data_IF_346028307411
#
_entry.id   IF_346028307411
#
_cell.length_a   1.000
_cell.length_b   1.000
_cell.length_c   1.000
_cell.angle_alpha   90.00
_cell.angle_beta   90.00
_cell.angle_gamma   90.00
#
_symmetry.space_group_name_H-M   'P 1'
#
loop_
_entity.id
_entity.type
_entity.pdbx_description
1 polymer ?
#
# COMPACT_ATOMS: atom_id res chain seq x y z
N UNK A 1 8.62 7.58 5.87
CA UNK A 1 8.42 8.24 4.75
C UNK A 1 7.86 9.52 4.94
N UNK A 2 9.41 10.71 4.14
CA UNK A 2 9.11 12.01 4.28
C UNK A 2 7.31 12.42 3.74
N UNK A 3 6.37 12.72 3.89
CA UNK A 3 5.09 12.92 3.48
C UNK A 3 5.15 14.00 2.95
N UNK A 4 5.72 15.35 3.12
CA UNK A 4 5.83 16.34 3.01
C UNK A 4 6.63 16.70 1.34
N UNK A 5 7.79 15.76 1.34
CA UNK A 5 8.31 15.47 0.01
C UNK A 5 7.60 14.87 -0.91
N UNK A 6 7.03 13.89 -0.56
CA UNK A 6 6.56 13.26 -1.47
C UNK A 6 5.37 13.89 -2.24
N UNK A 7 4.68 14.74 -1.15
CA UNK A 7 3.34 15.43 -1.50
C UNK A 7 3.51 16.28 -2.62
N UNK A 8 5.04 17.49 -2.18
CA UNK A 8 5.49 18.61 -3.06
C UNK A 8 5.64 17.62 -4.59
N UNK A 9 6.44 16.28 -4.92
CA UNK A 9 7.15 15.89 -5.62
C UNK A 9 5.37 15.71 -6.64
N UNK A 10 4.75 14.81 -6.26
CA UNK A 10 3.14 14.62 -6.43
C UNK A 10 2.39 15.82 -6.92
N UNK A 11 2.79 16.71 -6.56
CA UNK A 11 2.11 18.48 -6.95
C UNK A 11 3.06 19.20 -8.22
N UNK A 12 3.83 18.72 -8.33
CA UNK A 12 4.83 18.75 -9.86
C UNK A 12 4.68 18.07 -11.01
N UNK A 13 4.00 16.91 -10.93
CA UNK A 13 4.26 15.58 -11.65
C UNK A 13 3.10 16.61 -12.56
N UNK A 14 2.88 16.40 -14.00
CA UNK A 14 1.78 16.42 -14.87
C UNK A 14 0.12 15.81 -14.54
N UNK A 15 -0.89 15.94 -15.16
CA UNK A 15 -2.16 15.44 -14.60
C UNK A 15 -2.08 13.69 -15.02
N UNK A 16 -1.59 13.24 -16.64
CA UNK A 16 -1.33 11.91 -16.51
C UNK A 16 -0.60 11.48 -15.74
N UNK A 17 0.70 11.65 -15.16
CA UNK A 17 1.52 10.74 -14.96
C UNK A 17 1.08 10.58 -13.17
N UNK A 18 0.19 11.71 -13.07
CA UNK A 18 -0.23 11.72 -11.81
C UNK A 18 -1.54 10.34 -10.99
N UNK A 19 -2.51 10.16 -12.33
CA UNK A 19 -3.23 9.27 -12.64
C UNK A 19 -2.50 7.83 -12.65
N UNK A 20 -1.32 7.98 -13.45
CA UNK A 20 -0.74 6.92 -13.91
C UNK A 20 -0.13 6.32 -12.43
N UNK A 21 0.29 6.88 -11.55
CA UNK A 21 1.34 6.63 -10.47
C UNK A 21 -0.05 5.81 -9.66
N UNK A 22 -0.90 6.43 -9.44
CA UNK A 22 -2.29 5.22 -8.72
C UNK A 22 -1.80 4.10 -8.58
N UNK A 23 -2.17 3.75 -10.48
CA UNK A 23 -2.21 2.34 -11.06
C UNK A 23 -0.76 1.34 -10.60
N UNK A 24 0.47 2.09 -10.74
CA UNK A 24 1.54 1.79 -10.27
C UNK A 24 1.72 1.34 -8.86
N UNK A 25 1.21 2.24 -8.30
CA UNK A 25 1.42 2.00 -6.88
C UNK A 25 0.26 0.66 -6.35
N UNK A 26 -0.56 0.94 -6.87
CA UNK A 26 -1.65 -0.73 -6.46
C UNK A 26 -0.99 -2.03 -7.62
N UNK A 27 0.24 -1.76 -8.33
CA UNK A 27 0.32 -3.08 -8.40
C UNK A 27 1.42 -3.20 -8.12
N UNK A 28 2.08 -2.57 -7.16
CA UNK A 28 3.28 -2.69 -5.78
C UNK A 28 2.43 -3.58 -5.39
N UNK A 29 1.83 -2.71 -4.62
CA UNK A 29 0.67 -3.49 -3.78
C UNK A 29 0.39 -5.00 -3.83
N UNK A 30 -0.48 -4.79 -5.34
CA UNK A 30 -0.94 -6.77 -5.24
C UNK A 30 0.77 -7.17 -5.59
N UNK A 31 1.69 -6.86 -5.98
CA UNK A 31 2.53 -7.96 -5.59
C UNK A 31 2.79 -8.47 -4.63
N UNK A 32 3.50 -7.11 -3.95
CA UNK A 32 3.73 -7.46 -2.25
C UNK A 32 2.83 -8.64 -1.60
N UNK A 33 1.61 -8.20 -1.65
CA UNK A 33 0.45 -9.01 -1.14
C UNK A 33 0.60 -10.24 -1.65
N UNK A 34 0.74 -11.23 -2.92
CA UNK A 34 0.76 -12.37 -3.30
C UNK A 34 2.07 -12.08 -2.97
N UNK A 35 3.40 -12.11 -3.23
CA UNK A 35 4.61 -12.51 -2.55
C UNK A 35 4.68 -12.54 -0.94
N UNK A 36 3.99 -11.59 -0.35
CA UNK A 36 3.78 -12.48 1.33
C UNK A 36 2.96 -13.93 1.77
N UNK A 37 1.93 -13.95 0.59
CA UNK A 37 0.97 -15.25 0.51
C UNK A 37 1.82 -16.30 0.20
N UNK A 38 2.87 -16.52 -0.90
CA UNK A 38 3.68 -17.58 -1.16
C UNK A 38 4.52 -17.52 -0.45
N UNK A 39 5.28 -16.18 -0.07
CA UNK A 39 6.19 -16.89 1.13
C UNK A 39 5.91 -17.42 2.57
N UNK A 40 4.64 -17.37 2.80
CA UNK A 40 4.11 -18.12 4.20
C UNK A 40 3.53 -19.50 3.87
N UNK A 41 3.10 -19.66 2.56
CA UNK A 41 2.95 -21.04 2.10
C UNK A 41 4.25 -21.64 2.04
N UNK A 42 5.51 -21.52 1.73
CA UNK A 42 6.44 -21.87 1.84
C UNK A 42 7.15 -22.18 3.26
N UNK A 43 6.82 -21.35 4.16
CA UNK A 43 7.69 -21.35 5.20
C UNK A 43 5.95 -21.28 6.68
N UNK A 44 5.22 -22.63 6.54
CA UNK A 44 4.35 -22.84 7.23
C UNK A 44 4.53 -23.24 8.52
N UNK A 45 5.65 -23.25 8.80
CA UNK A 45 6.65 -23.82 9.87
C UNK A 45 6.49 -22.34 11.34
N UNK A 46 6.82 -21.68 10.55
CA UNK A 46 7.87 -20.27 10.91
C UNK A 46 9.20 -20.38 11.50
N UNK A 47 9.88 -21.31 10.81
CA UNK A 47 11.02 -21.56 11.08
C UNK A 47 12.02 -20.63 10.38
N UNK A 48 11.89 -20.62 9.15
CA UNK A 48 12.64 -19.57 8.15
C UNK A 48 12.33 -18.21 8.62
N UNK A 49 13.53 -17.11 9.26
CA UNK A 49 14.01 -16.16 9.58
C UNK A 49 14.30 -15.03 8.82
N UNK A 50 14.58 -15.41 7.99
CA UNK A 50 14.69 -14.56 6.51
C UNK A 50 13.13 -14.09 5.41
N UNK A 51 12.24 -15.21 5.91
CA UNK A 51 11.13 -15.36 5.16
C UNK A 51 10.19 -14.59 5.87
N UNK A 52 10.74 -14.52 7.28
CA UNK A 52 9.76 -13.78 8.12
C UNK A 52 9.84 -12.36 8.18
N UNK A 53 11.05 -12.11 8.15
CA UNK A 53 11.82 -10.68 8.13
C UNK A 53 11.14 -9.91 6.93
N UNK A 54 11.53 -10.72 5.47
CA UNK A 54 10.98 -10.64 4.23
C UNK A 54 9.65 -10.06 3.97
N UNK A 55 8.82 -11.02 4.91
CA UNK A 55 7.06 -10.59 5.08
C UNK A 55 6.52 -9.42 5.64
N UNK A 56 7.58 -9.02 6.65
CA UNK A 56 7.45 -7.63 7.70
C UNK A 56 7.90 -6.84 6.77
N UNK A 57 9.11 -6.41 6.12
CA UNK A 57 9.60 -5.57 5.38
C UNK A 57 8.57 -4.95 4.05
N UNK A 58 8.06 -5.99 3.57
CA UNK A 58 6.64 -5.84 2.90
C UNK A 58 5.40 -5.61 3.20
N UNK A 59 5.34 -5.78 4.62
CA UNK A 59 4.30 -4.99 5.06
C UNK A 59 4.61 -3.58 5.52
N UNK A 60 5.47 -3.25 6.01
CA UNK A 60 5.81 -2.01 6.12
C UNK A 60 5.86 -0.94 5.05
N UNK A 61 6.52 -1.47 3.66
CA UNK A 61 5.89 -1.17 2.38
C UNK A 61 4.62 -1.24 1.93
N UNK A 62 3.86 -2.14 1.79
CA UNK A 62 2.30 -1.78 1.67
C UNK A 62 1.62 -0.71 2.22
N UNK A 63 2.17 -0.70 3.69
CA UNK A 63 1.67 0.82 4.83
C UNK A 63 2.24 1.71 3.78
N UNK A 64 3.51 2.52 3.45
CA UNK A 64 4.41 3.56 3.01
C UNK A 64 3.22 3.42 1.34
N UNK A 65 3.18 2.50 0.77
CA UNK A 65 2.38 2.61 -0.23
C UNK A 65 0.88 3.22 -0.02
N UNK A 66 0.27 2.49 0.96
CA UNK A 66 -1.14 2.92 0.86
C UNK A 66 -1.32 4.42 1.12
N UNK A 67 -0.67 5.25 2.10
CA UNK A 67 -0.04 6.23 2.69
C UNK A 67 0.35 7.18 1.41
N UNK A 68 0.90 6.48 0.26
CA UNK A 68 0.93 7.31 -1.20
C UNK A 68 -0.27 7.28 -1.45
N UNK A 69 -1.03 6.44 -2.07
CA UNK A 69 -2.19 6.77 -2.56
C UNK A 69 -2.91 7.55 -1.98
N UNK A 70 -3.37 7.22 -0.74
CA UNK A 70 -3.94 8.70 0.07
C UNK A 70 -3.55 9.96 -0.37
N UNK A 71 -2.35 9.99 -0.23
CA UNK A 71 -1.50 11.30 -0.30
C UNK A 71 -2.14 11.76 -2.15
N UNK A 72 -1.98 10.88 -2.93
CA UNK A 72 -1.74 10.90 -4.65
C UNK A 72 -3.08 11.40 -4.44
N UNK A 73 -4.29 10.60 -4.19
CA UNK A 73 -5.38 10.52 -4.05
C UNK A 73 -6.05 12.38 -4.18
N UNK A 74 -5.39 12.62 -2.72
CA UNK A 74 -5.80 14.24 -2.11
C UNK A 74 -5.48 15.49 -3.27
N UNK A 75 -3.98 15.16 -3.88
CA UNK A 75 -3.44 16.02 -5.06
C UNK A 75 -4.41 15.85 -6.56
N UNK A 76 -4.25 14.68 -6.34
CA UNK A 76 -5.84 14.73 -7.52
C UNK A 76 -6.89 15.27 -7.50
N UNK A 77 -7.27 15.92 -6.38
CA UNK A 77 -8.69 16.19 -5.95
C UNK A 77 -8.17 18.06 -5.47
N UNK A 78 -7.26 18.50 -5.28
CA UNK A 78 -6.70 19.73 -5.13
C UNK A 78 -6.05 20.39 -6.83
N UNK A 79 -5.68 19.40 -7.38
CA UNK A 79 -5.44 20.03 -8.50
C UNK A 79 -6.45 19.65 -10.02
N UNK A 80 -6.94 18.55 -9.52
CA UNK A 80 -7.67 18.04 -10.92
C UNK A 80 -9.03 17.82 -10.67
N UNK A 81 -9.67 18.72 -9.46
CA UNK A 81 -11.08 18.64 -9.29
C UNK A 81 -11.64 17.10 -8.71
N UNK A 82 -12.87 17.51 -8.32
CA UNK A 82 -13.58 16.63 -7.54
C UNK A 82 -13.84 15.61 -8.90
N UNK A 83 -14.50 15.54 -9.78
CA UNK A 83 -14.75 14.59 -11.04
C UNK A 83 -13.41 13.63 -11.19
N UNK A 84 -12.27 14.01 -11.15
CA UNK A 84 -10.86 13.08 -11.40
C UNK A 84 -11.46 12.68 -9.70
N UNK A 85 -10.90 12.85 -9.01
CA UNK A 85 -10.92 12.50 -7.59
C UNK A 85 -11.93 11.49 -7.54
N UNK A 86 -13.33 11.49 -7.66
CA UNK A 86 -14.30 10.68 -8.08
C UNK A 86 -14.02 9.50 -8.74
N UNK A 87 -13.40 9.61 -9.78
CA UNK A 87 -13.26 8.48 -10.93
C UNK A 87 -11.84 7.53 -10.25
N UNK A 88 -10.54 8.06 -9.78
CA UNK A 88 -9.61 7.64 -9.14
C UNK A 88 -10.21 6.61 -8.11
N UNK A 89 -10.86 7.53 -7.28
CA UNK A 89 -11.68 7.25 -5.81
C UNK A 89 -12.16 5.99 -6.47
N UNK A 90 -13.39 5.49 -7.17
CA UNK A 90 -13.93 4.60 -7.46
C UNK A 90 -13.15 3.66 -8.04
N UNK A 91 -11.92 3.52 -8.58
CA UNK A 91 -11.07 2.43 -9.12
C UNK A 91 -10.06 1.91 -7.82
N UNK A 92 -9.41 3.04 -7.10
CA UNK A 92 -9.28 2.39 -5.69
C UNK A 92 -9.71 1.75 -4.80
N UNK A 93 -10.94 2.24 -4.65
CA UNK A 93 -12.16 1.15 -3.96
C UNK A 93 -12.04 0.39 -4.29
N UNK A 94 -13.01 -0.21 -5.56
CA UNK A 94 -12.68 -1.44 -6.51
C UNK A 94 -11.56 -2.17 -5.75
N UNK A 95 -10.38 -1.79 -6.31
CA UNK A 95 -9.54 -2.58 -5.70
C UNK A 95 -8.92 -2.83 -4.43
N UNK A 96 -9.60 -1.95 -3.29
CA UNK A 96 -9.32 -2.21 -1.73
C UNK A 96 -10.13 -3.35 -1.68
N UNK A 97 -11.39 -3.18 -2.01
CA UNK A 97 -12.39 -4.26 -1.72
C UNK A 97 -12.10 -5.61 -2.46
N UNK A 98 -11.91 -5.74 -3.41
CA UNK A 98 -10.96 -7.18 -4.34
C UNK A 98 -9.69 -7.47 -3.59
N UNK A 99 -8.59 -6.79 -2.78
CA UNK A 99 -8.12 -7.20 -1.97
C UNK A 99 -8.17 -7.46 -0.92
N UNK A 100 -9.45 -7.13 0.15
CA UNK A 100 -9.59 -6.84 1.57
C UNK A 100 -8.86 -7.49 2.45
N UNK A 101 -9.37 -8.80 2.05
CA UNK A 101 -8.79 -9.71 3.11
C UNK A 101 -7.18 -10.10 3.25
N UNK A 102 -6.87 -9.96 2.47
CA UNK A 102 -5.11 -9.69 2.00
C UNK A 102 -4.51 -8.65 3.07
N UNK A 103 -5.09 -7.45 3.25
CA UNK A 103 -5.31 -6.13 3.35
C UNK A 103 -5.50 -6.05 4.79
N UNK A 104 -6.34 -7.09 5.08
CA UNK A 104 -6.90 -7.29 6.89
C UNK A 104 -5.84 -8.04 7.31
N UNK A 105 -5.34 -8.80 6.57
CA UNK A 105 -4.41 -10.19 7.39
C UNK A 105 -2.85 -9.36 7.62
N UNK A 106 -2.33 -8.57 6.70
CA UNK A 106 -1.29 -7.58 6.99
C UNK A 106 -1.44 -6.74 8.17
N UNK A 107 -2.54 -5.79 8.37
CA UNK A 107 -2.86 -5.27 9.45
C UNK A 107 -3.00 -5.86 10.59
N UNK A 108 -3.82 -6.89 10.85
CA UNK A 108 -3.83 -7.74 12.22
C UNK A 108 -2.55 -8.60 12.68
N UNK A 109 -1.56 -8.69 11.51
CA UNK A 109 0.01 -9.09 11.87
C UNK A 109 0.71 -8.52 12.80
N UNK A 110 0.90 -7.03 11.95
CA UNK A 110 1.34 -5.49 12.30
C UNK A 110 0.83 -5.67 13.79
N UNK A 111 -0.43 -5.29 14.48
CA UNK A 111 -0.88 -4.93 15.34
C UNK A 111 -0.18 -5.97 16.25
N UNK A 112 -0.67 -7.33 15.76
CA UNK A 112 0.18 -8.29 16.87
C UNK A 112 2.12 -8.00 17.16
N UNK A 113 2.26 -7.93 16.15
CA UNK A 113 3.52 -7.58 16.39
C UNK A 113 3.98 -6.35 17.62
N UNK A 114 3.58 -5.39 17.10
CA UNK A 114 3.74 -4.43 17.62
C UNK A 114 3.05 -4.39 19.61
N UNK A 115 2.03 -5.05 19.72
CA UNK A 115 1.77 -5.10 20.68
C UNK A 115 2.29 -6.30 21.44
N UNK A 116 3.47 -7.54 20.70
CA UNK A 116 4.20 -8.29 20.85
C UNK A 116 5.53 -7.76 21.87
N UNK A 117 6.00 -6.94 21.81
CA UNK A 117 7.47 -6.57 21.85
C UNK A 117 7.57 -5.92 23.47
N UNK A 118 6.61 -6.31 24.24
CA UNK A 118 6.73 -6.25 25.55
C UNK A 118 6.32 -7.45 26.49
N UNK A 119 7.37 -8.53 26.43
CA UNK A 119 7.72 -9.50 27.37
C UNK A 119 9.13 -9.67 27.44
#
# INVERSE_FOLDING_TARGET
>A
MDTTQLRKALSELPPSSLISEISEVQNTIAHLLKSNQEMREFNEEQNDLDLIQAIQENQDLIQRKEKQVNLTLAVIRERLGEAAWREVGSNIKEFREQHAQQLQTEKKREEKEENGVYL
#
